data_IF_015518724701
#
_entry.id   IF_015518724701
#
_cell.length_a   1.000
_cell.length_b   1.000
_cell.length_c   1.000
_cell.angle_alpha   90.00
_cell.angle_beta   90.00
_cell.angle_gamma   90.00
#
_symmetry.space_group_name_H-M   'P 1'
#
loop_
_entity.id
_entity.type
_entity.pdbx_description
1 polymer ?
#
# COMPACT_ATOMS: atom_id res chain seq x y z
N UNK A 1 -16.53 -29.00 -8.00
CA UNK A 1 -14.84 -28.43 -7.74
C UNK A 1 -14.32 -29.05 -7.24
N UNK A 2 -12.77 -29.98 -7.76
CA UNK A 2 -12.08 -30.45 -7.20
C UNK A 2 -11.29 -29.84 -6.60
N UNK A 3 -11.21 -29.91 -5.07
CA UNK A 3 -10.51 -29.35 -4.05
C UNK A 3 -8.37 -29.27 -4.55
N UNK A 4 -8.36 -28.13 -4.66
CA UNK A 4 -6.86 -28.45 -5.34
C UNK A 4 -5.64 -29.14 -4.57
N UNK A 5 -5.25 -30.28 -5.16
CA UNK A 5 -4.30 -31.28 -4.37
C UNK A 5 -3.44 -30.63 -3.63
N UNK A 6 -3.26 -30.62 -1.93
CA UNK A 6 -2.50 -30.00 -1.37
C UNK A 6 -1.31 -30.60 -1.65
N UNK A 7 -0.12 -29.53 -1.94
CA UNK A 7 0.65 -29.15 -2.46
C UNK A 7 1.88 -29.06 -1.08
N UNK A 8 1.92 -30.14 -0.81
CA UNK A 8 3.46 -30.60 -0.03
C UNK A 8 4.25 -29.79 0.39
N UNK A 9 5.01 -29.60 -0.88
CA UNK A 9 6.26 -28.88 -1.14
C UNK A 9 6.23 -27.36 -0.83
N UNK A 10 4.80 -26.74 -1.07
CA UNK A 10 4.43 -24.97 -0.90
C UNK A 10 4.24 -25.41 0.82
N UNK A 11 3.65 -26.41 1.67
CA UNK A 11 3.25 -26.14 2.72
C UNK A 11 4.62 -26.18 3.17
N UNK A 12 5.82 -26.84 2.86
CA UNK A 12 6.99 -27.16 3.40
C UNK A 12 8.17 -25.62 2.77
N UNK A 13 7.74 -25.22 1.73
CA UNK A 13 8.16 -24.00 1.90
C UNK A 13 7.62 -22.44 2.08
N UNK A 14 6.65 -22.88 2.89
CA UNK A 14 6.13 -21.97 3.40
C UNK A 14 6.47 -21.70 4.78
N UNK A 15 6.38 -23.01 5.66
CA UNK A 15 6.99 -23.30 6.99
C UNK A 15 8.26 -23.01 7.09
N UNK A 16 9.10 -23.47 6.71
CA UNK A 16 10.62 -23.40 6.23
C UNK A 16 11.22 -21.48 6.32
N UNK A 17 10.47 -21.26 5.19
CA UNK A 17 10.80 -19.97 4.72
C UNK A 17 9.84 -18.55 5.66
N UNK A 18 8.69 -19.11 6.56
CA UNK A 18 8.42 -17.76 7.42
C UNK A 18 9.49 -16.97 8.10
N UNK A 19 10.15 -17.81 8.85
CA UNK A 19 11.36 -17.16 9.52
C UNK A 19 11.76 -15.90 9.00
N UNK A 20 12.69 -16.73 7.94
CA UNK A 20 13.59 -15.97 7.08
C UNK A 20 12.97 -14.19 6.88
N UNK A 21 12.03 -15.09 6.22
CA UNK A 21 10.78 -14.14 5.68
C UNK A 21 10.80 -12.91 6.38
N UNK A 22 10.68 -13.38 7.69
CA UNK A 22 10.10 -12.25 8.77
C UNK A 22 11.23 -11.68 9.49
N UNK A 23 12.46 -12.25 9.58
CA UNK A 23 13.69 -11.70 9.94
C UNK A 23 13.95 -10.70 8.80
N UNK A 24 13.59 -10.79 7.55
CA UNK A 24 13.75 -10.16 6.27
C UNK A 24 13.25 -9.05 6.01
N UNK A 25 12.40 -8.83 6.65
CA UNK A 25 10.99 -7.98 6.80
C UNK A 25 11.20 -6.87 8.03
N UNK A 26 11.58 -7.74 9.05
CA UNK A 26 11.96 -6.79 10.04
C UNK A 26 13.20 -5.68 10.09
N UNK A 27 14.34 -6.28 9.31
CA UNK A 27 15.72 -5.53 8.86
C UNK A 27 15.22 -4.58 7.74
N UNK A 28 14.54 -5.12 7.04
CA UNK A 28 13.78 -3.81 5.49
C UNK A 28 13.11 -3.01 6.22
N UNK A 29 11.78 -3.54 6.92
CA UNK A 29 10.95 -2.32 7.45
C UNK A 29 11.97 -1.21 8.50
N UNK A 30 13.25 -1.83 8.87
CA UNK A 30 13.95 -0.91 10.01
C UNK A 30 14.70 -0.34 9.25
N UNK A 31 15.29 -0.44 8.45
CA UNK A 31 15.78 0.23 7.22
C UNK A 31 14.65 1.52 6.52
N UNK A 32 13.50 0.93 5.88
CA UNK A 32 12.81 1.84 5.67
C UNK A 32 12.41 2.95 6.76
N UNK A 33 12.20 2.62 8.31
CA UNK A 33 12.02 3.16 9.50
C UNK A 33 13.13 3.92 9.31
N UNK A 34 14.31 3.80 9.34
CA UNK A 34 15.15 5.08 9.84
C UNK A 34 15.37 5.60 8.54
N UNK A 35 14.91 5.77 7.28
CA UNK A 35 15.00 6.70 5.90
C UNK A 35 14.06 7.74 6.35
N UNK A 36 12.80 7.16 6.96
CA UNK A 36 11.81 8.14 6.89
C UNK A 36 11.83 8.90 8.30
N UNK A 37 12.97 8.47 9.00
CA UNK A 37 12.91 9.76 10.27
C UNK A 37 13.98 10.73 9.48
N UNK A 38 14.89 10.08 8.52
CA UNK A 38 16.02 10.80 8.23
C UNK A 38 15.44 11.91 6.92
N UNK A 39 14.43 11.82 6.30
CA UNK A 39 13.59 12.71 5.45
C UNK A 39 12.51 13.37 6.41
N UNK A 40 12.25 12.90 7.52
CA UNK A 40 10.93 14.01 8.53
C UNK A 40 12.00 14.56 9.64
N UNK A 41 13.09 14.12 10.05
CA UNK A 41 13.98 14.70 11.12
C UNK A 41 15.29 14.72 11.27
N UNK A 42 16.12 14.24 10.55
CA UNK A 42 17.65 14.67 10.22
C UNK A 42 17.82 15.60 9.38
N UNK A 43 17.95 14.81 8.21
CA UNK A 43 17.61 15.49 6.52
C UNK A 43 16.47 15.84 6.17
N UNK A 44 15.71 16.59 6.61
CA UNK A 44 14.35 17.36 6.22
C UNK A 44 14.03 17.36 4.69
N UNK A 45 13.22 16.39 4.11
CA UNK A 45 13.01 17.22 2.47
C UNK A 45 12.06 18.67 2.62
N UNK A 46 12.64 19.46 2.26
CA UNK A 46 11.68 20.67 1.94
C UNK A 46 10.20 20.59 1.41
N UNK A 47 9.58 21.79 1.14
CA UNK A 47 8.53 21.77 -0.03
C UNK A 47 8.64 22.12 -1.22
N UNK A 48 8.39 22.37 -2.23
CA UNK A 48 8.74 22.54 -3.53
C UNK A 48 10.04 21.88 -4.46
N UNK A 49 10.08 20.76 -3.67
CA UNK A 49 10.93 19.70 -4.51
C UNK A 49 10.27 19.28 -6.09
N UNK A 50 9.00 19.37 -5.91
CA UNK A 50 7.86 19.12 -7.53
C UNK A 50 7.35 20.51 -7.32
N UNK A 51 7.26 20.87 -8.57
CA UNK A 51 6.05 21.69 -9.28
C UNK A 51 4.53 21.10 -9.39
N UNK A 52 3.72 21.96 -9.77
CA UNK A 52 2.52 21.64 -9.89
C UNK A 52 2.20 21.17 -10.88
N UNK A 53 2.98 20.90 -11.53
CA UNK A 53 2.68 20.46 -12.90
C UNK A 53 3.59 19.32 -13.17
N UNK A 54 4.58 18.88 -11.67
CA UNK A 54 5.38 17.51 -12.17
C UNK A 54 4.90 16.46 -12.07
N UNK A 55 4.68 15.27 -12.72
CA UNK A 55 4.01 13.84 -13.00
C UNK A 55 3.59 13.40 -11.98
N UNK A 56 4.13 13.64 -11.05
CA UNK A 56 3.80 12.92 -9.45
C UNK A 56 3.12 13.79 -8.67
N UNK A 57 2.78 15.11 -9.14
CA UNK A 57 1.81 15.78 -8.81
C UNK A 57 0.32 15.83 -9.79
N UNK A 58 0.68 15.59 -10.67
CA UNK A 58 -0.54 15.89 -11.96
C UNK A 58 -1.05 14.06 -11.90
N UNK A 59 0.00 13.02 -11.94
CA UNK A 59 -0.84 11.92 -12.67
C UNK A 59 -0.08 11.26 -14.08
N UNK A 60 0.03 12.22 -14.40
CA UNK A 60 -0.08 11.94 -15.48
C UNK A 60 1.18 11.68 -16.77
N UNK A 61 0.95 11.34 -17.23
CA UNK A 61 2.38 10.67 -18.21
C UNK A 61 2.76 11.92 -19.28
N UNK A 62 4.21 12.30 -18.99
CA UNK A 62 4.25 13.22 -19.72
C UNK A 62 4.22 13.25 -21.40
N UNK A 63 4.17 11.57 -22.02
CA UNK A 63 4.73 11.49 -23.12
C UNK A 63 2.74 11.14 -23.54
N UNK A 64 2.22 10.39 -23.14
CA UNK A 64 0.80 10.61 -23.62
C UNK A 64 -0.35 11.59 -23.03
N UNK A 65 0.06 12.72 -21.95
CA UNK A 65 -1.13 13.48 -21.21
C UNK A 65 -1.99 12.77 -20.62
N UNK A 66 -1.94 11.39 -20.84
CA UNK A 66 -3.02 10.54 -20.16
C UNK A 66 -2.49 10.46 -18.34
N UNK A 67 -3.57 10.21 -17.54
CA UNK A 67 -2.88 9.74 -16.67
C UNK A 67 -2.58 8.36 -16.36
N UNK A 68 -1.56 8.25 -15.62
CA UNK A 68 -0.40 6.71 -16.22
C UNK A 68 -0.74 5.78 -15.53
N UNK A 69 -2.24 5.94 -14.72
CA UNK A 69 -2.15 4.39 -13.46
C UNK A 69 -2.87 3.42 -14.25
N UNK A 70 -3.88 3.83 -15.66
CA UNK A 70 -4.42 2.74 -16.16
C UNK A 70 -3.17 2.01 -17.14
N UNK A 71 -1.90 2.16 -17.31
CA UNK A 71 -0.84 2.10 -18.22
C UNK A 71 0.15 0.72 -16.68
N UNK A 72 -0.05 1.35 -15.75
CA UNK A 72 0.58 0.41 -15.01
C UNK A 72 -0.20 -0.50 -14.29
N UNK A 73 -1.49 -0.60 -14.64
CA UNK A 73 -2.46 -1.67 -14.30
C UNK A 73 -1.81 -3.81 -14.85
N UNK A 74 -0.74 -3.87 -14.07
CA UNK A 74 -0.12 -5.30 -14.51
C UNK A 74 -0.92 -6.63 -14.24
N UNK A 75 -2.17 -6.42 -13.66
CA UNK A 75 -2.87 -7.55 -13.41
C UNK A 75 -4.31 -7.21 -13.01
N UNK A 76 -5.23 -7.81 -13.34
CA UNK A 76 -6.83 -7.63 -12.94
C UNK A 76 -7.86 -9.28 -13.05
N UNK A 77 -8.16 -9.24 -11.70
CA UNK A 77 -9.15 -10.93 -12.20
C UNK A 77 -10.53 -10.08 -12.67
N UNK A 78 -11.03 -10.95 -13.41
CA UNK A 78 -12.31 -10.87 -13.59
C UNK A 78 -13.47 -10.88 -13.48
N UNK A 79 -14.11 -9.97 -13.48
CA UNK A 79 -15.71 -9.77 -12.69
C UNK A 79 -16.46 -10.44 -12.58
N UNK A 80 -17.07 -10.80 -11.37
CA UNK A 80 -17.73 -11.52 -11.59
C UNK A 80 -19.15 -11.09 -11.65
N UNK A 81 -20.11 -11.84 -12.51
CA UNK A 81 -21.43 -11.57 -13.11
C UNK A 81 -22.28 -10.90 -11.85
N UNK A 82 -22.69 -11.61 -10.52
CA UNK A 82 -23.22 -11.21 -9.42
C UNK A 82 -22.30 -9.61 -8.75
N UNK A 83 -21.35 -9.08 -9.23
CA UNK A 83 -21.20 -8.00 -8.64
C UNK A 83 -20.75 -6.69 -9.63
N UNK A 84 -21.70 -7.18 -10.86
CA UNK A 84 -21.67 -5.79 -11.89
C UNK A 84 -22.10 -4.66 -11.47
N UNK A 85 -22.40 -4.41 -10.43
CA UNK A 85 -22.79 -3.02 -9.71
C UNK A 85 -21.86 -2.79 -9.38
N UNK A 86 -20.28 -3.23 -9.06
CA UNK A 86 -19.37 -2.27 -8.44
C UNK A 86 -18.51 -1.69 -9.33
N UNK A 87 -18.01 -0.82 -8.93
CA UNK A 87 -17.24 0.69 -9.74
C UNK A 87 -16.51 0.10 -10.54
N UNK A 88 -16.48 0.64 -11.59
CA UNK A 88 -15.27 0.03 -13.27
C UNK A 88 -13.60 0.19 -12.74
N UNK A 89 -13.08 -0.80 -13.09
CA UNK A 89 -12.08 -0.92 -12.58
C UNK A 89 -10.97 0.63 -12.58
N UNK A 90 -11.11 1.76 -13.87
CA UNK A 90 -10.55 2.58 -14.38
C UNK A 90 -11.44 3.57 -13.12
N UNK A 91 -12.53 4.10 -12.44
CA UNK A 91 -13.44 4.45 -11.65
C UNK A 91 -11.89 4.14 -10.47
N UNK A 92 -11.60 3.36 -10.01
CA UNK A 92 -11.05 2.62 -8.97
C UNK A 92 -9.49 3.08 -8.51
N UNK A 93 -8.99 2.88 -9.86
CA UNK A 93 -7.42 3.36 -10.18
C UNK A 93 -7.70 5.07 -10.56
N UNK A 94 -8.16 5.90 -11.13
CA UNK A 94 -8.34 7.09 -11.33
C UNK A 94 -8.50 7.66 -9.50
N UNK A 95 -9.38 7.54 -9.00
CA UNK A 95 -9.92 7.72 -7.48
C UNK A 95 -8.76 7.22 -6.68
N UNK A 96 -8.60 6.03 -6.47
CA UNK A 96 -6.86 6.14 -6.18
C UNK A 96 -5.90 7.03 -6.22
N UNK A 97 -5.53 6.78 -7.79
CA UNK A 97 -4.02 7.67 -8.38
C UNK A 97 -4.46 9.13 -7.91
N UNK A 98 -5.40 9.82 -8.44
CA UNK A 98 -5.82 11.17 -8.04
C UNK A 98 -5.65 11.37 -6.69
N UNK A 99 -6.25 10.75 -5.43
CA UNK A 99 -6.00 10.93 -4.11
C UNK A 99 -4.60 10.66 -3.47
N UNK A 100 -3.76 10.09 -4.16
CA UNK A 100 -2.41 9.66 -3.70
C UNK A 100 -1.37 11.07 -4.53
N UNK A 101 -1.63 11.40 -5.83
CA UNK A 101 -1.15 12.89 -6.47
C UNK A 101 -1.60 14.08 -5.79
N UNK A 102 -2.74 13.73 -5.01
CA UNK A 102 -2.92 15.15 -4.62
C UNK A 102 -2.40 15.03 -2.77
N UNK A 103 -1.78 13.99 -1.97
CA UNK A 103 -0.91 14.10 -1.81
C UNK A 103 0.27 14.71 -1.91
N UNK A 104 0.99 14.76 -3.06
CA UNK A 104 2.32 14.92 -3.43
C UNK A 104 2.05 16.26 -3.70
N UNK A 105 1.20 16.69 -3.90
CA UNK A 105 0.62 18.49 -4.20
C UNK A 105 0.48 18.70 -3.38
N UNK A 106 0.62 18.69 -1.97
CA UNK A 106 0.50 19.07 -0.63
C UNK A 106 1.88 19.81 -0.27
N UNK A 107 2.42 19.02 -1.12
CA UNK A 107 4.50 19.74 -0.67
C UNK A 107 4.51 20.13 -2.30
N UNK A 108 3.75 20.50 -3.03
CA UNK A 108 4.78 21.52 -4.73
C UNK A 108 4.46 22.51 -3.90
N UNK A 109 5.20 23.86 -4.13
CA UNK A 109 5.42 25.32 -4.17
C UNK A 109 4.16 25.77 -4.72
N UNK A 110 3.24 26.59 -3.57
CA UNK A 110 2.17 27.36 -3.68
C UNK A 110 2.17 28.30 -3.04
N UNK A 111 1.88 29.79 -3.43
CA UNK A 111 1.43 30.87 -2.43
C UNK A 111 1.06 30.36 -1.79
N UNK A 112 1.54 30.64 -0.46
CA UNK A 112 1.11 30.47 0.95
C UNK A 112 -0.18 30.11 0.86
N UNK A 113 -0.86 29.12 1.35
CA UNK A 113 -1.91 28.84 1.90
C UNK A 113 -2.12 29.04 3.22
N UNK A 114 -3.58 30.28 3.73
CA UNK A 114 -3.38 30.46 4.90
C UNK A 114 -4.12 29.81 5.96
N UNK A 115 -4.19 28.62 6.04
CA UNK A 115 -4.41 27.18 6.64
C UNK A 115 -2.63 26.95 6.99
N UNK A 116 -2.25 27.17 8.26
CA UNK A 116 -1.53 27.31 8.97
C UNK A 116 -0.57 26.09 8.94
N UNK A 117 0.57 25.72 9.80
CA UNK A 117 1.50 24.70 9.62
C UNK A 117 0.96 23.29 10.70
N UNK A 118 -0.31 23.63 11.13
CA UNK A 118 -0.89 22.49 11.75
C UNK A 118 -1.72 21.13 11.00
N UNK A 119 -1.71 21.34 9.51
CA UNK A 119 -2.15 20.42 8.82
C UNK A 119 -1.18 19.47 7.10
N UNK A 120 -0.35 19.95 7.66
CA UNK A 120 0.90 19.54 6.54
C UNK A 120 1.47 18.00 7.05
N UNK A 121 1.47 16.86 6.17
CA UNK A 121 2.22 15.33 6.54
C UNK A 121 3.39 16.03 6.27
N UNK A 122 4.57 15.60 6.64
CA UNK A 122 5.84 15.76 6.62
C UNK A 122 5.74 15.79 5.19
N UNK A 123 6.83 16.25 4.10
CA UNK A 123 6.92 16.57 2.90
C UNK A 123 7.58 15.48 2.41
N UNK A 124 8.04 14.83 3.35
CA UNK A 124 9.44 13.76 3.11
C UNK A 124 8.24 12.68 2.38
N UNK A 125 6.98 12.05 3.70
CA UNK A 125 5.93 11.35 3.64
C UNK A 125 4.93 11.60 2.01
N UNK A 126 4.81 12.89 1.96
CA UNK A 126 3.98 13.30 0.81
C UNK A 126 4.58 12.70 -0.17
N UNK A 127 5.88 12.83 -0.65
CA UNK A 127 7.05 12.65 -1.68
C UNK A 127 6.61 10.71 -1.76
N UNK A 128 6.84 10.46 -0.70
CA UNK A 128 6.25 8.74 -0.74
C UNK A 128 5.68 8.40 -1.49
N UNK A 129 4.28 9.11 -1.76
CA UNK A 129 2.68 8.83 -2.32
C UNK A 129 3.30 8.62 -4.13
N UNK A 130 4.32 9.58 -4.33
CA UNK A 130 4.54 9.67 -5.99
C UNK A 130 4.91 8.78 -6.09
N UNK A 131 6.20 7.86 -5.82
CA UNK A 131 6.18 6.28 -5.90
C UNK A 131 5.44 5.64 -5.77
N UNK A 132 4.55 5.25 -4.97
CA UNK A 132 3.72 4.61 -5.12
C UNK A 132 2.34 4.52 -5.50
N UNK A 133 1.67 5.74 -6.67
CA UNK A 133 0.97 6.32 -7.54
C UNK A 133 1.41 6.09 -8.65
N UNK A 134 2.78 7.34 -8.85
CA UNK A 134 2.98 7.26 -10.24
C UNK A 134 3.87 5.91 -10.82
N UNK A 135 4.57 5.23 -9.78
CA UNK A 135 5.72 3.96 -10.23
C UNK A 135 5.28 2.81 -9.95
N UNK A 136 3.91 2.77 -9.42
CA UNK A 136 3.80 1.33 -8.97
C UNK A 136 3.14 0.25 -9.80
N UNK A 137 3.59 -0.89 -9.06
CA UNK A 137 2.53 -2.14 -10.40
C UNK A 137 1.07 -2.10 -9.62
N UNK A 138 0.33 -1.70 -10.27
CA UNK A 138 -1.09 -1.86 -9.90
C UNK A 138 -1.81 -3.37 -10.14
N UNK A 139 -2.35 -4.05 -9.25
CA UNK A 139 -3.26 -5.38 -9.46
C UNK A 139 -4.64 -5.59 -8.91
N UNK A 140 -6.02 -5.30 -9.20
CA UNK A 140 -7.13 -5.11 -8.94
C UNK A 140 -7.86 -6.76 -8.68
N UNK A 141 -8.41 -6.50 -7.35
CA UNK A 141 -9.37 -7.63 -7.49
C UNK A 141 -10.62 -7.87 -6.89
N UNK A 142 -11.71 -8.21 -7.21
CA UNK A 142 -12.80 -8.09 -6.55
C UNK A 142 -12.99 -7.92 -4.66
N UNK A 143 -12.15 -8.83 -4.32
CA UNK A 143 -12.25 -8.53 -2.57
C UNK A 143 -10.87 -9.50 -2.24
N UNK A 144 -10.71 -9.87 -0.94
CA UNK A 144 -9.10 -9.88 -0.05
C UNK A 144 -9.37 -11.59 -0.50
N UNK A 145 -10.20 -12.25 -0.56
CA UNK A 145 -10.07 -13.50 -0.50
C UNK A 145 -9.60 -14.22 -1.49
N UNK A 146 -10.35 -13.86 -3.17
CA UNK A 146 -10.33 -13.93 -4.22
C UNK A 146 -8.32 -13.46 -4.48
N UNK A 147 -7.47 -12.43 -3.69
CA UNK A 147 -6.61 -11.79 -3.83
C UNK A 147 -5.89 -12.81 -3.16
N UNK A 148 -5.72 -13.35 -1.81
CA UNK A 148 -5.16 -14.54 -0.89
C UNK A 148 -5.00 -15.55 -1.83
N UNK A 149 -6.21 -16.30 -2.74
CA UNK A 149 -5.82 -16.95 -3.65
C UNK A 149 -4.68 -16.64 -4.58
N UNK A 150 -4.92 -15.67 -4.88
CA UNK A 150 -3.74 -15.17 -6.10
C UNK A 150 -2.30 -15.44 -5.88
N UNK A 151 -2.29 -14.75 -4.68
CA UNK A 151 -0.80 -14.59 -3.83
C UNK A 151 -0.75 -15.21 -2.92
N UNK A 152 -1.30 -16.57 -2.36
CA UNK A 152 -1.00 -17.79 -2.38
C UNK A 152 -0.40 -19.23 -3.38
N UNK A 153 -1.08 -18.92 -4.42
CA UNK A 153 -0.20 -19.43 -5.87
C UNK A 153 1.03 -18.87 -5.68
N UNK A 154 2.26 -20.17 -6.17
CA UNK A 154 3.72 -20.27 -6.26
C UNK A 154 3.65 -19.73 -7.73
N UNK A 155 2.96 -19.67 -8.75
CA UNK A 155 3.55 -19.05 -9.78
C UNK A 155 3.31 -17.30 -10.36
N UNK A 156 1.42 -17.30 -9.46
CA UNK A 156 1.55 -15.66 -9.32
C UNK A 156 2.76 -15.02 -7.82
N UNK A 157 3.04 -15.53 -7.07
CA UNK A 157 3.95 -15.15 -6.11
C UNK A 157 5.68 -15.02 -6.94
N UNK A 158 5.61 -16.23 -7.45
CA UNK A 158 6.95 -15.78 -8.38
C UNK A 158 7.26 -14.76 -9.66
N UNK A 159 5.90 -14.70 -10.22
CA UNK A 159 5.74 -13.62 -11.15
C UNK A 159 5.78 -12.21 -10.50
N UNK A 160 5.01 -12.15 -9.24
CA UNK A 160 5.13 -10.93 -8.47
C UNK A 160 6.96 -10.48 -8.08
N UNK A 161 7.06 -11.01 -7.32
CA UNK A 161 8.76 -11.32 -7.28
C UNK A 161 9.54 -11.23 -8.30
N UNK A 162 9.54 -11.35 -9.66
CA UNK A 162 9.91 -11.02 -11.25
C UNK A 162 9.82 -9.39 -11.03
N UNK A 163 8.38 -9.40 -11.07
CA UNK A 163 8.12 -7.66 -11.30
C UNK A 163 9.05 -7.20 -10.58
N UNK A 164 9.16 -6.81 -9.14
CA UNK A 164 9.54 -6.41 -8.32
C UNK A 164 11.17 -6.50 -8.32
N UNK A 165 11.26 -7.42 -8.96
CA UNK A 165 12.88 -7.51 -8.49
C UNK A 165 13.72 -6.71 -9.87
N UNK A 166 12.56 -7.07 -11.21
CA UNK A 166 13.21 -6.55 -12.42
C UNK A 166 12.81 -4.66 -12.38
N UNK A 167 11.60 -4.41 -12.17
CA UNK A 167 11.26 -3.38 -12.46
C UNK A 167 11.22 -2.59 -11.29
N UNK A 168 11.81 -2.98 -9.87
CA UNK A 168 12.42 -2.04 -9.24
C UNK A 168 11.37 -0.91 -8.45
N UNK A 169 9.62 -1.69 -8.58
CA UNK A 169 8.68 -0.64 -8.21
C UNK A 169 7.99 -0.88 -6.90
N UNK A 170 7.19 -0.47 -6.44
CA UNK A 170 6.32 -0.40 -5.37
C UNK A 170 4.82 -1.24 -5.92
N UNK A 171 4.28 -2.40 -5.19
CA UNK A 171 3.13 -2.65 -5.64
C UNK A 171 1.92 -2.53 -4.93
N UNK A 172 1.19 -2.07 -5.86
CA UNK A 172 -0.60 -1.25 -5.17
C UNK A 172 -1.41 -2.49 -5.70
N UNK A 173 -2.21 -2.95 -4.54
CA UNK A 173 -3.21 -3.79 -4.58
C UNK A 173 -4.30 -3.31 -4.50
N UNK A 174 -5.54 -3.03 -5.60
CA UNK A 174 -6.73 -2.45 -5.31
C UNK A 174 -7.67 -3.75 -5.36
N UNK A 175 -9.05 -3.07 -4.32
CA UNK A 175 -9.70 -4.02 -4.19
C UNK A 175 -11.28 -3.13 -4.96
N UNK A 176 -12.38 -4.14 -5.32
CA UNK A 176 -13.73 -3.40 -5.95
C UNK A 176 -14.59 -3.32 -4.88
N UNK A 177 -14.52 -4.55 -3.89
CA UNK A 177 -15.40 -4.23 -3.05
C UNK A 177 -15.46 -3.24 -1.87
N UNK A 178 -15.99 -1.99 -1.86
CA UNK A 178 -15.59 -1.29 -0.57
C UNK A 178 -16.14 -1.48 0.53
N UNK A 179 -16.83 -2.56 0.80
CA UNK A 179 -17.58 -2.77 2.07
C UNK A 179 -17.40 -3.86 2.49
N UNK A 180 -15.92 -3.85 3.24
CA UNK A 180 -15.27 -5.20 3.79
C UNK A 180 -15.10 -5.29 5.11
N UNK A 181 -14.71 -6.20 5.44
CA UNK A 181 -14.64 -6.39 6.57
C UNK A 181 -12.85 -5.95 7.82
N UNK A 182 -12.80 -5.41 8.46
CA UNK A 182 -11.92 -4.87 8.57
C UNK A 182 -10.27 -5.95 9.69
N UNK A 183 -11.38 -6.91 10.09
CA UNK A 183 -10.44 -8.54 10.19
C UNK A 183 -10.41 -9.09 9.22
N UNK A 184 -10.93 -8.95 7.99
CA UNK A 184 -10.55 -9.84 6.92
C UNK A 184 -9.54 -9.12 6.31
N UNK A 185 -9.24 -7.86 6.26
CA UNK A 185 -8.31 -7.33 5.59
C UNK A 185 -6.82 -7.22 6.20
N UNK A 186 -7.02 -7.48 7.92
CA UNK A 186 -6.03 -7.60 8.68
C UNK A 186 -5.38 -8.78 8.83
N UNK A 187 -5.83 -9.94 8.20
CA UNK A 187 -5.78 -11.13 8.12
C UNK A 187 -4.91 -11.27 6.47
N UNK A 188 -5.76 -10.47 5.17
CA UNK A 188 -4.83 -10.30 4.10
C UNK A 188 -3.39 -9.57 4.30
N UNK A 189 -3.27 -8.65 4.81
CA UNK A 189 -2.28 -7.95 5.19
C UNK A 189 -1.26 -8.58 6.06
N UNK A 190 -1.35 -9.61 6.93
CA UNK A 190 -0.76 -10.44 7.88
C UNK A 190 -0.05 -11.34 6.59
N UNK A 191 -0.82 -12.27 5.77
CA UNK A 191 -0.72 -13.17 4.64
C UNK A 191 0.32 -12.53 4.00
N UNK A 192 -0.21 -11.33 3.01
CA UNK A 192 1.14 -10.94 2.69
C UNK A 192 2.46 -10.58 3.50
N UNK A 193 2.58 -10.08 4.37
CA UNK A 193 3.61 -10.13 5.31
C UNK A 193 4.25 -11.33 5.66
N UNK A 194 3.62 -12.89 5.64
CA UNK A 194 3.98 -14.08 5.27
C UNK A 194 4.65 -14.66 4.70
N UNK A 195 3.96 -14.05 3.45
CA UNK A 195 4.26 -14.86 2.31
C UNK A 195 5.57 -14.29 1.31
N UNK A 196 5.47 -12.60 1.54
CA UNK A 196 6.20 -11.62 0.74
C UNK A 196 7.36 -11.17 1.74
N UNK A 197 8.72 -10.57 1.67
CA UNK A 197 9.95 -9.88 2.23
C UNK A 197 9.50 -8.73 3.04
N UNK A 198 8.27 -8.36 2.11
CA UNK A 198 8.40 -6.86 2.36
C UNK A 198 6.93 -6.18 3.45
N UNK A 199 7.17 -5.22 3.54
CA UNK A 199 5.99 -4.38 4.78
C UNK A 199 4.65 -4.64 3.71
N UNK A 200 3.69 -4.69 4.55
CA UNK A 200 1.99 -4.29 3.47
C UNK A 200 1.38 -3.57 4.58
N UNK A 201 0.77 -2.08 4.32
CA UNK A 201 0.23 -1.23 4.43
C UNK A 201 -1.00 -1.47 4.18
N UNK A 202 -2.04 -1.44 4.89
CA UNK A 202 -3.63 -1.58 4.88
C UNK A 202 -4.01 -0.32 4.59
N UNK A 203 -4.56 0.24 3.75
CA UNK A 203 -5.27 1.66 3.80
C UNK A 203 -7.08 1.39 3.01
N UNK A 204 -7.96 1.96 3.51
CA UNK A 204 -9.05 1.82 3.01
C UNK A 204 -10.24 2.66 3.39
N UNK A 205 -11.17 2.93 2.89
CA UNK A 205 -12.86 4.06 3.44
C UNK A 205 -12.87 3.72 4.35
N UNK A 206 -13.22 3.17 5.25
CA UNK A 206 -13.42 3.00 6.46
C UNK A 206 -12.94 3.24 7.51
N UNK A 207 -11.44 3.94 7.08
CA UNK A 207 -10.33 4.31 8.51
C UNK A 207 -9.28 3.47 8.32
N UNK A 208 -8.66 3.22 9.65
CA UNK A 208 -7.67 2.64 10.41
C UNK A 208 -7.23 1.25 10.17
N UNK A 209 -7.41 0.32 9.72
CA UNK A 209 -6.99 -0.70 9.72
C UNK A 209 -5.55 -1.42 10.03
N UNK A 210 -5.16 -2.10 11.10
CA UNK A 210 -3.67 -1.60 11.33
C UNK A 210 -3.37 -0.32 11.36
N UNK A 211 -2.28 -0.84 10.53
CA UNK A 211 -1.12 0.83 10.85
C UNK A 211 -2.12 2.27 9.25
N UNK A 212 -2.92 1.36 8.42
CA UNK A 212 -3.05 1.87 7.27
C UNK A 212 -3.83 3.45 7.71
N UNK A 213 -3.88 4.11 6.74
CA UNK A 213 -5.31 5.76 6.96
C UNK A 213 -6.64 5.52 5.92
N UNK A 214 -6.82 6.41 6.01
CA UNK A 214 -8.12 6.48 4.89
C UNK A 214 -7.74 6.91 3.61
N UNK A 215 -8.33 6.01 2.97
CA UNK A 215 -8.06 6.10 1.03
C UNK A 215 -9.60 5.79 0.47
N UNK A 216 -9.66 6.30 -0.84
CA UNK A 216 -11.55 5.64 -1.58
C UNK A 216 -11.79 4.65 -1.36
N UNK A 217 -10.40 3.66 -1.53
CA UNK A 217 -11.07 2.14 -1.97
C UNK A 217 -9.76 1.38 -1.10
N UNK A 218 -10.53 0.23 -0.76
CA UNK A 218 -9.53 -0.12 -0.03
C UNK A 218 -8.05 -0.63 -1.13
N UNK A 219 -6.91 -0.67 -0.39
CA UNK A 219 -5.76 -0.56 -1.00
C UNK A 219 -4.54 -0.94 -0.32
N UNK A 220 -3.93 -2.31 -0.45
CA UNK A 220 -2.85 -3.08 0.23
C UNK A 220 -1.66 -2.28 -0.54
N UNK A 221 -0.61 -1.53 0.01
CA UNK A 221 0.26 -1.39 -0.42
C UNK A 221 1.70 -2.10 -0.36
N UNK A 222 2.69 -2.90 -1.03
CA UNK A 222 3.56 -3.74 -0.81
C UNK A 222 4.45 -3.18 -1.01
N UNK A 223 5.04 -2.41 0.54
CA UNK A 223 6.26 -1.37 0.15
C UNK A 223 7.52 -2.16 0.05
N UNK A 224 8.24 -2.40 -0.67
CA UNK A 224 9.06 -3.10 -1.56
C UNK A 224 10.55 -1.97 -1.07
N UNK A 225 10.33 -1.00 -0.67
CA UNK A 225 11.84 0.07 -0.47
C UNK A 225 12.18 0.75 -1.53
N UNK A 226 11.78 0.45 -2.79
CA UNK A 226 11.99 1.16 -4.36
C UNK A 226 11.69 2.70 -4.07
N UNK A 227 10.59 3.39 -3.49
CA UNK A 227 10.43 4.35 -3.32
C UNK A 227 11.95 5.23 -2.75
N UNK A 228 12.59 4.60 -1.82
CA UNK A 228 13.44 5.00 -1.29
C UNK A 228 14.43 6.02 -2.03
N UNK A 229 15.04 5.40 -3.08
CA UNK A 229 15.69 5.80 -4.15
C UNK A 229 15.55 6.94 -5.00
N UNK A 230 14.05 6.97 -5.38
CA UNK A 230 13.06 7.73 -6.51
C UNK A 230 12.68 8.84 -5.29
N UNK A 231 12.69 8.76 -4.11
CA UNK A 231 12.26 9.70 -2.91
C UNK A 231 13.38 11.10 -2.72
N UNK A 232 14.57 10.15 -2.65
CA UNK A 232 15.84 10.65 -2.21
C UNK A 232 16.59 11.61 -3.66
N UNK A 233 16.26 11.44 -4.77
CA UNK A 233 16.69 11.49 -5.77
C UNK A 233 15.80 12.94 -6.66
N UNK A 234 14.77 13.44 -5.60
CA UNK A 234 14.37 14.57 -5.25
C UNK A 234 14.98 15.71 -5.36
N UNK A 235 15.99 15.17 -4.02
CA UNK A 235 16.80 15.96 -3.39
C UNK A 235 17.39 16.81 -4.82
N UNK A 236 18.13 16.25 -5.64
CA UNK A 236 19.32 16.79 -7.00
C UNK A 236 18.78 17.20 -7.77
N UNK A 237 19.16 18.29 -8.01
CA UNK A 237 18.61 18.83 -9.52
C UNK A 237 18.34 18.11 -10.76
N UNK A 238 19.76 17.19 -10.66
CA UNK A 238 20.46 16.69 -11.85
C UNK A 238 19.68 15.18 -11.99
N UNK A 239 18.85 14.66 -10.54
CA UNK A 239 18.29 13.41 -11.13
C UNK A 239 16.77 13.39 -10.58
N UNK A 240 16.47 14.82 -10.29
CA UNK A 240 14.77 14.83 -10.28
C UNK A 240 13.81 14.53 -11.42
N UNK A 241 14.45 14.56 -12.33
CA UNK A 241 13.79 13.97 -13.50
C UNK A 241 13.42 12.95 -13.39
N UNK A 242 14.75 11.67 -13.25
CA UNK A 242 14.39 10.50 -13.20
C UNK A 242 13.67 9.63 -12.89
N UNK A 243 12.65 10.08 -11.73
CA UNK A 243 11.86 9.49 -10.56
C UNK A 243 10.54 9.20 -11.31
N UNK A 244 10.50 10.11 -12.44
CA UNK A 244 9.31 9.93 -13.48
C UNK A 244 9.80 8.56 -14.19
N UNK A 245 9.12 7.49 -13.92
CA UNK A 245 9.26 6.33 -14.43
C UNK A 245 8.24 6.17 -15.92
N UNK A 246 8.66 5.44 -16.63
CA UNK A 246 8.11 5.10 -17.70
C UNK A 246 6.95 4.54 -17.58
N UNK A 247 6.13 4.23 -18.26
CA UNK A 247 4.58 3.31 -18.34
C UNK A 247 4.98 1.82 -18.24
N UNK A 248 4.67 0.90 -17.69
CA UNK A 248 4.85 -0.55 -17.50
C UNK A 248 4.68 -0.82 -18.94
N UNK A 249 4.99 -1.88 -19.39
CA UNK A 249 4.78 -2.16 -20.65
C UNK A 249 3.40 -3.43 -20.65
N UNK A 250 2.91 -3.27 -21.43
CA UNK A 250 1.68 -4.44 -21.69
C UNK A 250 2.09 -5.59 -22.12
N UNK A 251 1.34 -6.84 -20.98
CA UNK A 251 1.96 -8.26 -21.90
C UNK A 251 3.01 -8.66 -21.17
N UNK A 252 3.99 -7.86 -20.33
CA UNK A 252 5.29 -8.27 -19.91
C UNK A 252 4.76 -9.32 -18.49
N UNK A 253 3.79 -9.14 -17.74
CA UNK A 253 3.58 -9.38 -16.30
C UNK A 253 2.25 -10.47 -16.56
N UNK A 254 2.03 -11.33 -15.47
CA UNK A 254 1.03 -12.42 -15.30
C UNK A 254 0.20 -12.88 -16.42
N UNK A 255 1.22 -13.26 -17.99
CA UNK A 255 0.27 -13.61 -18.95
C UNK A 255 0.17 -15.12 -19.02
N UNK A 256 0.69 -15.64 -18.12
CA UNK A 256 0.57 -17.35 -18.36
C UNK A 256 -0.37 -17.74 -17.28
N UNK A 257 -1.12 -16.79 -16.68
CA UNK A 257 -1.95 -16.91 -15.47
C UNK A 257 -3.54 -17.37 -15.30
N UNK A 258 -3.38 -19.00 -16.40
CA UNK A 258 -4.34 -19.66 -15.92
C UNK A 258 -4.76 -19.59 -14.30
N UNK A 259 -6.24 -19.75 -14.64
CA UNK A 259 -7.04 -19.69 -12.78
C UNK A 259 -6.28 -21.05 -12.42
N UNK A 260 -5.30 -21.26 -11.67
CA UNK A 260 -4.97 -21.49 -10.56
C UNK A 260 -5.33 -21.45 -9.20
N UNK A 261 -6.76 -21.49 -8.43
CA UNK A 261 -6.46 -20.66 -7.32
C UNK A 261 -5.57 -20.98 -6.27
N UNK A 262 -5.36 -20.65 -5.65
CA UNK A 262 -4.56 -20.63 -3.84
C UNK A 262 -5.10 -20.92 -3.18
N UNK A 263 -4.92 -21.39 -1.84
CA UNK A 263 -5.51 -21.20 -0.84
C UNK A 263 -6.75 -19.88 -0.41
N UNK A 264 -7.78 -20.68 -0.02
CA UNK A 264 -9.09 -19.59 0.25
C UNK A 264 -9.12 -19.33 1.46
N UNK A 265 -8.43 -19.75 2.44
CA UNK A 265 -8.17 -19.88 3.94
C UNK A 265 -6.95 -18.86 4.62
N UNK A 266 -6.88 -18.18 5.56
CA UNK A 266 -6.03 -17.85 6.21
C UNK A 266 -5.32 -18.51 7.22
N UNK A 267 -4.27 -18.73 7.20
CA UNK A 267 -2.95 -19.64 8.67
C UNK A 267 -2.96 -19.12 9.54
N UNK A 268 -2.45 -20.09 10.69
CA UNK A 268 -2.80 -19.33 11.80
C UNK A 268 -1.44 -18.48 11.96
N UNK A 269 -0.09 -18.24 11.58
CA UNK A 269 0.70 -17.21 11.54
C UNK A 269 -0.07 -15.98 11.36
N UNK A 270 -0.97 -16.02 9.68
CA UNK A 270 -0.98 -14.83 9.47
C UNK A 270 -2.01 -14.00 9.95
N UNK A 271 -2.84 -15.12 10.83
CA UNK A 271 -4.06 -14.19 11.94
C UNK A 271 -3.06 -13.76 13.34
N UNK A 272 -2.45 -14.60 13.68
CA UNK A 272 -1.69 -14.39 14.67
C UNK A 272 -0.65 -12.87 14.45
N UNK A 273 -0.07 -12.76 13.67
CA UNK A 273 0.94 -11.48 12.96
C UNK A 273 -0.17 -10.43 12.59
N UNK A 274 -1.33 -10.31 12.45
CA UNK A 274 -2.30 -9.51 12.37
C UNK A 274 -2.60 -8.71 13.94
N UNK A 275 -3.00 -10.18 14.50
CA UNK A 275 -3.31 -9.49 15.83
C UNK A 275 -2.20 -8.89 16.55
N UNK A 276 -1.12 -9.89 16.74
CA UNK A 276 0.21 -8.85 17.23
C UNK A 276 0.21 -7.56 16.73
N UNK A 277 -0.03 -7.19 15.47
CA UNK A 277 0.22 -5.96 15.22
C UNK A 277 -0.90 -5.07 15.48
N UNK A 278 -2.09 -5.00 15.65
CA UNK A 278 -3.26 -4.90 16.08
C UNK A 278 -3.15 -4.19 17.71
N UNK A 279 -2.93 -5.43 18.56
CA UNK A 279 -2.58 -5.25 19.52
C UNK A 279 -0.86 -4.06 19.70
N UNK A 280 -0.16 -3.80 18.90
CA UNK A 280 1.18 -2.83 18.95
C UNK A 280 0.48 -1.94 18.79
N UNK A 281 -0.02 -1.78 17.56
CA UNK A 281 -0.96 -0.54 17.07
C UNK A 281 -1.72 0.22 18.30
N UNK A 282 -2.51 -0.38 18.84
CA UNK A 282 -3.70 -0.21 20.34
C UNK A 282 -2.35 0.01 21.36
N UNK A 283 -1.82 -0.32 21.63
CA UNK A 283 -0.73 -0.20 22.65
C UNK A 283 -0.11 1.18 22.35
N UNK A 284 0.00 1.74 21.23
CA UNK A 284 0.11 3.17 21.12
C UNK A 284 -0.62 4.58 20.92
N UNK A 285 -1.60 3.73 21.48
CA UNK A 285 -2.96 4.93 21.29
C UNK A 285 -2.93 6.00 20.27
N UNK A 286 -3.25 7.33 20.85
CA UNK A 286 -3.62 8.14 20.08
C UNK A 286 -2.22 8.68 19.52
N UNK A 287 -0.88 8.38 19.70
CA UNK A 287 0.34 8.96 18.97
C UNK A 287 0.38 7.76 17.51
N UNK A 288 -0.16 7.18 17.68
CA UNK A 288 -0.96 6.47 16.62
C UNK A 288 -0.07 6.02 14.49
N UNK A 289 0.02 5.20 14.29
CA UNK A 289 0.05 4.67 12.93
C UNK A 289 1.14 4.70 12.36
N UNK A 290 2.22 5.22 12.95
CA UNK A 290 3.61 5.70 11.69
C UNK A 290 4.57 6.04 13.39
N UNK A 291 5.91 5.91 13.20
CA UNK A 291 6.76 5.96 14.26
C UNK A 291 7.11 7.50 13.54
N UNK A 292 6.88 8.14 12.75
CA UNK A 292 7.57 9.22 12.41
C UNK A 292 6.24 10.09 12.13
N UNK A 293 5.52 10.31 12.63
CA UNK A 293 4.50 11.46 12.82
C UNK A 293 3.40 11.65 14.07
N UNK A 294 3.21 12.65 14.81
CA UNK A 294 2.27 12.75 15.89
C UNK A 294 0.99 12.94 15.40
N UNK A 295 -0.06 11.97 15.31
CA UNK A 295 -1.26 11.79 14.53
C UNK A 295 -1.87 12.73 15.62
N UNK A 296 -1.69 13.28 17.20
CA UNK A 296 -1.73 14.64 17.66
C UNK A 296 -1.67 15.71 17.34
N UNK A 297 -0.35 15.85 16.50
CA UNK A 297 -0.44 17.26 15.81
C UNK A 297 -1.08 17.18 14.12
N UNK A 298 -0.75 15.98 13.86
CA UNK A 298 -1.61 15.91 12.07
C UNK A 298 -3.09 15.52 11.78
N UNK A 299 -3.55 15.33 13.01
CA UNK A 299 -4.67 14.87 12.45
C UNK A 299 -5.62 15.46 13.77
N UNK A 300 -4.97 16.26 15.03
CA UNK A 300 -5.84 16.84 15.92
C UNK A 300 -7.32 17.00 15.54
N UNK A 301 -8.04 17.90 14.89
CA UNK A 301 -9.01 17.51 14.44
C UNK A 301 -9.83 16.61 14.59
N UNK A 302 -9.35 15.66 13.65
CA UNK A 302 -10.29 13.86 13.95
C UNK A 302 -10.06 13.50 14.87
N UNK A 303 -9.24 13.89 15.67
CA UNK A 303 -9.20 13.20 17.06
C UNK A 303 -10.14 13.61 18.14
N UNK A 304 -10.50 15.13 18.10
CA UNK A 304 -11.02 16.05 18.50
C UNK A 304 -12.57 15.45 18.43
N UNK A 305 -12.97 15.46 16.79
CA UNK A 305 -13.86 15.09 16.82
C UNK A 305 -14.60 13.77 17.11
N UNK A 306 -13.79 12.85 16.90
CA UNK A 306 -13.86 11.58 17.34
C UNK A 306 -14.36 11.16 19.10
N UNK A 307 -13.21 12.10 19.83
CA UNK A 307 -13.89 12.38 21.01
C UNK A 307 -15.12 12.80 21.39
N UNK A 308 -15.75 13.68 20.87
CA UNK A 308 -17.03 14.54 20.49
C UNK A 308 -17.69 13.44 20.06
N UNK A 309 -17.93 12.40 19.22
CA UNK A 309 -18.62 11.40 19.19
C UNK A 309 -18.61 10.18 20.11
N UNK A 310 -17.52 10.20 20.96
CA UNK A 310 -17.83 9.48 22.15
C UNK A 310 -16.90 8.14 21.42
N UNK A 311 -16.13 7.80 20.15
CA UNK A 311 -15.82 6.97 19.16
C UNK A 311 -14.05 6.42 19.61
N UNK A 312 -14.05 5.23 20.12
CA UNK A 312 -12.64 4.97 20.69
C UNK A 312 -11.43 5.07 19.38
N UNK A 313 -10.16 5.40 19.76
CA UNK A 313 -8.91 5.80 18.72
C UNK A 313 -8.27 4.47 18.79
N UNK A 314 -9.00 3.38 18.56
CA UNK A 314 -8.40 2.19 17.98
C UNK A 314 -8.47 2.02 16.88
N UNK A 315 -7.28 0.61 16.46
CA UNK A 315 -7.46 0.29 15.04
C UNK A 315 -9.15 -0.17 14.79
N UNK A 316 -9.69 -0.07 13.82
CA UNK A 316 -11.25 -1.01 13.51
C UNK A 316 -11.02 -2.68 13.37
N UNK A 317 -10.11 -3.14 13.14
CA UNK A 317 -9.57 -4.88 13.08
C UNK A 317 -9.40 -4.92 14.45
N UNK A 318 -10.67 -4.98 15.16
CA UNK A 318 -11.18 -5.95 16.82
C UNK A 318 -10.64 -7.30 16.45
N UNK A 319 -9.78 -7.51 16.67
CA UNK A 319 -9.35 -9.02 16.82
C UNK A 319 -9.27 -9.68 18.05
N UNK A 320 -10.26 -10.05 18.66
CA UNK A 320 -10.63 -11.03 19.47
C UNK A 320 -9.30 -11.95 19.53
N UNK A 321 -8.77 -12.50 20.46
CA UNK A 321 -7.78 -13.73 20.68
C UNK A 321 -7.81 -14.36 19.35
N UNK A 322 -6.55 -14.68 18.76
CA UNK A 322 -5.87 -15.74 18.04
C UNK A 322 -6.54 -17.07 18.23
N UNK A 323 -7.83 -17.78 18.59
CA UNK A 323 -8.41 -19.06 18.63
C UNK A 323 -8.67 -19.33 16.95
#
# INVERSE_FOLDING_TARGET
>A
MNSPRRNWRDDLHYWLGWPLRWLYQMAHNGHGIVRVLDMTQFRRMPAGLVTMDHPWVTGLNPVTGQPIWYDNVIFRTARRSSRKHLPSDDTIVAKTGQFLADRVAQSAMVPELPLGPQRRMPHGINYIHGSSHYNSGILIFNDFTEALQHVTNPEFRRELIRFVKRERREVLFLFRERAYSPREYAYFAGAMRTLFPWFCNSNGPRGRVLWGNAAPFPAANLITGAWIRDVYALKHPQTAASVVRPAIAPGQYFQAMEYAPGRSHYRFPEKWLAWATYLRVRMRGAKGGMFFVDRRQVYAEQLARKRELGLPDEPLARIESAT
#
